data_IF_612066347765
#
_entry.id   IF_612066347765
#
_cell.length_a   1.000
_cell.length_b   1.000
_cell.length_c   1.000
_cell.angle_alpha   90.00
_cell.angle_beta   90.00
_cell.angle_gamma   90.00
#
_symmetry.space_group_name_H-M   'P 1'
#
loop_
_entity.id
_entity.type
_entity.pdbx_description
1 polymer ?
#
# COMPACT_ATOMS: atom_id res chain seq x y z
N UNK A 1 -3.50 4.49 -1.03
CA UNK A 1 -1.92 4.04 -1.18
C UNK A 1 -1.86 2.56 -0.85
N UNK A 2 -1.56 1.74 -1.41
CA UNK A 2 -1.32 0.57 -1.69
C UNK A 2 0.04 0.32 -0.60
N UNK A 3 -0.36 -0.60 0.61
CA UNK A 3 1.38 -0.55 1.20
C UNK A 3 1.14 -1.87 1.30
N UNK A 4 2.89 -2.68 1.52
CA UNK A 4 2.90 -3.73 1.47
C UNK A 4 4.45 -3.83 2.28
N UNK A 5 3.98 -4.65 3.57
CA UNK A 5 5.58 -5.05 4.28
C UNK A 5 5.74 -6.59 3.72
N UNK A 6 7.54 -6.32 3.17
CA UNK A 6 7.68 -7.02 2.81
C UNK A 6 8.71 -7.67 4.04
N UNK A 7 9.40 -7.46 4.66
CA UNK A 7 9.96 -8.38 5.81
C UNK A 7 10.95 -9.10 5.14
N UNK A 8 11.37 -10.23 5.72
CA UNK A 8 11.67 -11.24 5.14
C UNK A 8 11.86 -12.24 3.72
N UNK A 9 10.40 -11.39 3.14
CA UNK A 9 9.34 -12.71 2.34
C UNK A 9 9.00 -11.49 1.03
N UNK A 10 8.48 -12.46 0.18
CA UNK A 10 8.23 -11.47 -1.34
C UNK A 10 7.12 -11.07 -1.44
N UNK A 11 6.05 -11.90 -0.30
CA UNK A 11 4.96 -11.38 0.30
C UNK A 11 4.46 -11.28 1.31
N UNK A 12 3.62 -10.31 1.97
CA UNK A 12 3.10 -10.02 3.46
C UNK A 12 2.16 -9.48 3.50
N UNK A 13 1.88 -9.02 4.59
CA UNK A 13 0.18 -8.03 5.03
C UNK A 13 0.06 -7.17 3.79
N UNK A 14 -0.88 -6.35 3.58
CA UNK A 14 -0.79 -5.61 2.72
C UNK A 14 -2.11 -4.35 3.07
N UNK A 15 -2.28 -3.00 2.99
CA UNK A 15 -3.20 -2.31 3.42
C UNK A 15 -3.50 -1.40 1.80
N UNK A 16 -4.67 -0.84 2.02
CA UNK A 16 -5.23 0.78 1.17
C UNK A 16 -5.25 1.56 2.61
N UNK A 17 -4.08 2.67 2.38
CA UNK A 17 -4.24 3.81 3.39
C UNK A 17 -3.66 4.98 3.13
N UNK A 18 -4.31 5.56 3.71
CA UNK A 18 -4.24 7.76 3.87
C UNK A 18 -2.98 7.42 4.01
N UNK A 19 -2.21 8.22 3.33
CA UNK A 19 -0.29 8.75 3.63
C UNK A 19 -0.77 10.50 2.84
N UNK A 20 0.81 10.64 3.98
CA UNK A 20 1.06 12.46 3.72
C UNK A 20 1.89 12.34 3.26
N UNK A 21 2.51 12.89 2.11
CA UNK A 21 3.81 13.17 1.39
C UNK A 21 4.14 14.44 2.44
N UNK A 22 5.96 13.90 2.69
CA UNK A 22 6.98 15.03 2.84
C UNK A 22 6.74 16.43 1.82
N UNK A 23 7.00 17.97 1.88
CA UNK A 23 6.99 18.59 0.92
C UNK A 23 8.08 18.05 0.09
N UNK A 24 8.84 17.52 -0.09
CA UNK A 24 10.06 17.03 -0.95
C UNK A 24 9.58 15.93 -1.63
N UNK A 25 8.58 15.36 -1.12
CA UNK A 25 8.13 13.62 -1.72
C UNK A 25 9.67 12.29 -1.36
N UNK A 26 10.63 13.25 -0.83
CA UNK A 26 11.50 11.90 -0.08
C UNK A 26 10.93 11.07 0.63
N UNK A 27 9.82 11.54 1.91
CA UNK A 27 9.19 10.49 2.59
C UNK A 27 7.93 10.61 2.47
N UNK A 28 7.41 9.72 3.18
CA UNK A 28 5.91 9.80 3.20
C UNK A 28 5.55 8.72 4.69
N UNK A 29 4.58 9.54 5.26
CA UNK A 29 3.79 9.06 6.85
C UNK A 29 2.48 8.29 6.46
N UNK A 30 2.36 7.24 7.50
CA UNK A 30 1.21 6.03 7.49
C UNK A 30 0.90 5.87 8.86
N UNK A 31 0.11 5.93 9.37
CA UNK A 31 -0.16 5.52 11.24
C UNK A 31 0.53 5.72 12.16
N UNK A 32 1.31 6.48 12.05
CA UNK A 32 2.44 7.55 12.99
C UNK A 32 3.72 7.25 12.60
N UNK A 33 3.71 6.49 11.26
CA UNK A 33 5.48 6.05 11.04
C UNK A 33 5.93 7.07 9.70
N UNK A 34 7.06 6.76 9.72
CA UNK A 34 7.76 8.00 8.70
C UNK A 34 8.18 6.81 7.56
N UNK A 35 8.45 6.92 6.06
CA UNK A 35 8.53 5.71 5.65
C UNK A 35 9.90 6.60 4.32
N UNK A 36 10.74 6.05 4.37
CA UNK A 36 11.60 6.42 3.57
C UNK A 36 12.37 5.93 2.17
N UNK A 37 12.35 6.79 1.01
CA UNK A 37 12.69 5.38 -0.37
C UNK A 37 13.84 5.13 -0.05
N UNK A 38 14.01 3.36 -0.56
CA UNK A 38 14.96 3.16 -1.11
C UNK A 38 15.65 3.52 -2.47
N UNK A 39 15.45 3.97 -2.69
CA UNK A 39 16.18 4.75 -3.91
C UNK A 39 16.53 3.51 -5.17
N UNK A 40 15.54 2.48 -5.30
CA UNK A 40 15.98 1.39 -5.66
C UNK A 40 16.36 0.35 -5.36
N UNK A 41 17.18 0.41 -4.32
CA UNK A 41 18.23 -0.20 -3.30
C UNK A 41 17.51 -1.91 -2.85
N UNK A 42 16.23 -1.65 -2.21
CA UNK A 42 15.51 -2.73 -2.06
C UNK A 42 15.21 -4.26 -2.59
N UNK A 43 14.96 -4.96 -1.96
CA UNK A 43 14.31 -5.98 -2.86
C UNK A 43 13.47 -6.33 -2.84
N UNK A 44 12.81 -6.43 -3.69
CA UNK A 44 11.10 -6.17 -4.25
C UNK A 44 10.51 -4.93 -3.02
N UNK A 45 11.10 -4.14 -2.62
CA UNK A 45 10.74 -3.24 -1.67
C UNK A 45 11.11 -1.78 -1.87
N UNK A 46 10.39 -0.44 -1.97
CA UNK A 46 10.46 0.64 -2.59
C UNK A 46 10.70 1.93 -1.51
N UNK A 47 10.38 1.23 -0.32
CA UNK A 47 10.79 1.92 1.09
C UNK A 47 10.91 0.95 2.02
N UNK A 48 11.52 1.90 3.14
CA UNK A 48 11.97 1.02 4.46
C UNK A 48 11.38 2.31 5.76
N UNK A 49 11.17 1.88 6.75
CA UNK A 49 10.32 2.42 7.77
C UNK A 49 11.32 3.19 8.26
N UNK A 50 11.09 4.39 8.96
CA UNK A 50 12.16 5.19 9.48
C UNK A 50 13.23 4.35 11.11
N UNK A 51 12.49 3.92 11.64
CA UNK A 51 12.69 3.26 12.96
C UNK A 51 13.74 2.00 13.18
N UNK A 52 12.19 0.72 12.30
CA UNK A 52 12.67 -0.51 12.56
C UNK A 52 13.44 -0.88 11.44
N UNK A 53 13.25 0.11 10.53
CA UNK A 53 14.39 -0.19 9.15
C UNK A 53 13.71 -1.31 8.05
N UNK A 54 12.17 -2.08 8.70
CA UNK A 54 11.67 -2.66 7.88
C UNK A 54 11.33 -2.19 6.69
N UNK A 55 11.38 -2.93 5.33
CA UNK A 55 11.29 -2.93 4.16
C UNK A 55 9.53 -3.13 3.87
N UNK A 56 8.86 -2.06 2.81
CA UNK A 56 7.99 -2.39 2.23
C UNK A 56 8.16 -1.65 0.63
N UNK A 57 6.78 -2.22 0.18
CA UNK A 57 6.41 -1.87 -1.49
C UNK A 57 5.32 -0.62 -0.86
N UNK A 58 5.50 0.35 -1.41
CA UNK A 58 4.51 1.38 -1.43
C UNK A 58 3.96 1.90 -2.93
N UNK A 59 2.76 1.77 -3.23
CA UNK A 59 2.38 2.72 -4.98
C UNK A 59 1.34 3.03 -4.36
N UNK A 60 0.79 4.08 -5.53
CA UNK A 60 -1.08 4.38 -5.91
C UNK A 60 -1.39 3.36 -6.32
N UNK A 61 -2.62 3.08 -5.37
CA UNK A 61 -3.64 2.20 -6.14
C UNK A 61 -3.95 1.96 -7.53
N UNK A 62 -4.16 1.11 -7.78
CA UNK A 62 -4.70 1.09 -9.31
C UNK A 62 -5.98 0.98 -9.54
N UNK A 63 -6.61 1.80 -10.80
CA UNK A 63 -8.24 1.22 -10.61
C UNK A 63 -8.81 -0.13 -11.25
N UNK A 64 -7.99 -0.78 -11.87
CA UNK A 64 -7.90 -2.18 -11.97
C UNK A 64 -8.00 -3.31 -10.83
N UNK A 65 -7.24 -3.39 -9.72
CA UNK A 65 -6.90 -3.69 -8.31
C UNK A 65 -5.63 -4.84 -8.17
N UNK A 66 -4.93 -4.70 -9.68
CA UNK A 66 -3.39 -5.20 -9.46
C UNK A 66 -2.50 -4.99 -8.66
N UNK A 67 -2.69 -4.23 -7.64
CA UNK A 67 -1.67 -3.74 -6.89
C UNK A 67 -0.76 -4.28 -6.48
N UNK A 68 -1.20 -5.89 -5.50
CA UNK A 68 0.20 -6.12 -5.42
C UNK A 68 1.05 -7.21 -6.48
N UNK A 69 2.18 -7.42 -6.09
CA UNK A 69 3.28 -8.09 -6.82
C UNK A 69 2.84 -9.94 -6.86
N UNK A 70 2.15 -10.18 -6.01
CA UNK A 70 2.05 -11.57 -5.51
C UNK A 70 0.83 -11.50 -5.34
N UNK A 71 -0.29 -12.57 -5.27
CA UNK A 71 -1.20 -12.80 -4.89
C UNK A 71 -1.47 -12.40 -3.16
N UNK A 72 -2.06 -11.82 -2.59
CA UNK A 72 -2.33 -11.32 -1.40
C UNK A 72 -3.57 -10.89 -0.70
N UNK A 73 -4.03 -11.05 0.33
CA UNK A 73 -5.01 -9.91 1.05
C UNK A 73 -5.16 -8.48 1.48
N UNK A 74 -5.24 -8.21 0.96
CA UNK A 74 -5.19 -6.32 1.11
C UNK A 74 -6.52 -5.91 2.06
N UNK A 75 -6.50 -5.04 3.16
CA UNK A 75 -7.23 -4.75 4.29
C UNK A 75 -7.30 -3.45 3.57
N UNK A 76 -8.63 -2.69 3.87
CA UNK A 76 -9.07 -1.24 3.51
C UNK A 76 -8.97 -0.82 4.69
N UNK A 77 -8.14 0.15 5.20
CA UNK A 77 -8.33 1.33 6.35
C UNK A 77 -10.12 1.66 6.48
N UNK A 78 -10.45 2.50 7.29
CA UNK A 78 -11.89 3.02 7.45
C UNK A 78 -12.25 3.76 6.71
N UNK A 79 -11.32 4.66 7.24
CA UNK A 79 -11.22 6.38 6.52
C UNK A 79 -10.73 6.49 5.02
N UNK A 80 -10.44 5.51 4.37
CA UNK A 80 -10.81 5.71 2.70
C UNK A 80 -11.04 4.48 1.79
N UNK A 81 -11.98 3.77 2.94
CA UNK A 81 -12.40 2.76 2.70
C UNK A 81 -13.43 3.46 1.08
N UNK A 82 -14.29 4.61 1.39
CA UNK A 82 -15.15 4.69 0.41
C UNK A 82 -15.00 5.30 -0.39
N UNK A 83 -13.86 6.00 -0.43
CA UNK A 83 -13.04 7.11 -1.21
C UNK A 83 -12.44 6.21 -2.37
N UNK A 84 -11.77 4.87 -1.98
CA UNK A 84 -10.93 3.65 -2.55
C UNK A 84 -11.89 3.17 -3.55
N UNK A 85 -13.07 2.97 -3.16
CA UNK A 85 -14.09 1.84 -3.86
C UNK A 85 -14.88 2.68 -4.69
N UNK A 86 -15.25 3.70 -4.38
CA UNK A 86 -15.85 4.96 -5.17
C UNK A 86 -15.02 5.90 -6.09
N UNK A 87 -14.14 6.12 -5.55
CA UNK A 87 -13.04 6.98 -6.71
C UNK A 87 -12.21 6.80 -7.40
N UNK A 88 -11.47 5.40 -6.98
CA UNK A 88 -10.05 5.09 -7.33
C UNK A 88 -10.90 3.63 -8.45
N UNK A 89 -11.97 2.51 -7.45
CA UNK A 89 -12.45 1.57 -8.30
C UNK A 89 -12.96 1.56 -9.28
N UNK A 90 -14.26 2.30 -8.94
CA UNK A 90 -15.28 2.94 -9.65
C UNK A 90 -16.60 1.74 -9.10
N UNK A 91 -16.69 1.28 -8.19
CA UNK A 91 -17.28 0.06 -7.47
C UNK A 91 -17.99 0.56 -6.36
N UNK A 92 -18.54 1.66 -6.76
CA UNK A 92 -19.79 2.32 -5.22
C UNK A 92 -20.99 1.21 -4.22
N UNK A 93 -21.05 0.07 -5.16
CA UNK A 93 -21.64 -1.08 -4.50
C UNK A 93 -20.65 -1.90 -3.59
N UNK A 94 -19.37 -1.95 -3.77
CA UNK A 94 -18.37 -2.56 -2.56
C UNK A 94 -17.62 -1.76 -2.01
N UNK A 95 -18.42 -0.55 -1.31
CA UNK A 95 -17.35 0.62 -0.16
C UNK A 95 -18.23 0.28 0.87
N UNK A 96 -18.75 -1.47 1.49
CA UNK A 96 -18.57 -1.73 2.51
C UNK A 96 -17.87 -3.18 2.78
N UNK A 97 -17.12 -3.54 1.74
CA UNK A 97 -15.73 -4.19 1.58
C UNK A 97 -14.78 -4.01 2.55
N UNK A 98 -14.36 -4.39 3.42
CA UNK A 98 -13.17 -3.83 4.26
C UNK A 98 -11.81 -4.79 3.67
N UNK A 99 -11.82 -5.75 2.96
CA UNK A 99 -10.78 -6.56 2.41
C UNK A 99 -10.87 -6.94 1.23
N UNK A 100 -9.81 -7.23 0.15
CA UNK A 100 -9.84 -7.89 -0.86
C UNK A 100 -8.72 -8.58 -1.18
N UNK A 101 -8.99 -10.08 -2.01
CA UNK A 101 -7.77 -10.56 -2.73
C UNK A 101 -7.78 -9.59 -3.36
N UNK A 102 -6.15 -9.30 -3.78
CA UNK A 102 -5.59 -8.28 -4.85
C UNK A 102 -5.03 -9.76 -5.51
N UNK A 103 -5.26 -9.74 -6.94
CA UNK A 103 -4.83 -10.23 -8.12
C UNK A 103 -3.56 -9.85 -8.21
N UNK A 104 -2.48 -10.96 -8.36
CA UNK A 104 -1.00 -10.09 -9.21
C UNK A 104 -1.22 -10.44 -10.24
N UNK A 105 0.00 -9.69 -10.52
CA UNK A 105 0.71 -8.94 -11.78
C UNK A 105 1.06 -10.30 -12.58
N UNK A 106 1.53 -11.52 -11.71
CA UNK A 106 2.02 -12.57 -12.78
C UNK A 106 1.26 -13.84 -12.27
#
# INVERSE_FOLDING_TARGET
MYIEYKGDGIVGPARIGRVTFSKTGKSLRYRGREFHSLKGQGFKANYADGETREQYWISGCKKDGADALYPTTVEIDDDVREEYWVKIRNKPELRHIKSLKCASKY
#
